data_IF_272700550734
#
_entry.id   IF_272700550734
#
_cell.length_a   1.000
_cell.length_b   1.000
_cell.length_c   1.000
_cell.angle_alpha   90.00
_cell.angle_beta   90.00
_cell.angle_gamma   90.00
#
_symmetry.space_group_name_H-M   'P 1'
#
loop_
_entity.id
_entity.type
_entity.pdbx_description
1 polymer ?
#
# COMPACT_ATOMS: atom_id res chain seq x y z
N UNK A 1 16.16 -3.80 8.63
CA UNK A 1 15.42 -4.48 8.17
C UNK A 1 15.15 -4.57 7.56
N UNK A 2 15.35 -5.14 6.73
CA UNK A 2 15.19 -5.63 6.02
C UNK A 2 14.92 -5.71 4.94
N UNK A 3 15.59 -5.80 4.76
CA UNK A 3 15.84 -5.47 3.28
C UNK A 3 15.84 -6.58 2.68
N UNK A 4 15.83 -6.77 2.89
CA UNK A 4 15.49 -7.78 3.26
C UNK A 4 15.13 -8.09 1.58
N UNK A 5 14.63 -9.03 1.50
CA UNK A 5 14.24 -9.01 0.19
C UNK A 5 14.87 -9.18 -0.84
N UNK A 6 16.32 -8.34 -0.41
CA UNK A 6 17.69 -8.07 -1.97
C UNK A 6 16.89 -7.40 -2.82
N UNK A 7 15.62 -6.41 -2.41
CA UNK A 7 15.24 -5.72 -3.78
C UNK A 7 15.94 -3.86 -3.91
N UNK A 8 16.77 -3.97 -5.21
CA UNK A 8 17.40 -2.53 -5.33
C UNK A 8 16.48 -1.50 -4.85
N UNK A 9 16.73 -0.12 -4.51
CA UNK A 9 16.45 0.91 -3.74
C UNK A 9 15.41 1.08 -4.68
N UNK A 10 15.77 1.20 -5.93
CA UNK A 10 15.19 1.71 -6.97
C UNK A 10 13.28 0.87 -6.74
N UNK A 11 13.87 -0.78 -6.95
CA UNK A 11 12.92 -1.83 -6.78
C UNK A 11 11.75 -1.37 -5.58
N UNK A 12 12.54 -0.94 -4.08
CA UNK A 12 11.72 -0.45 -2.98
C UNK A 12 10.81 0.78 -3.09
N UNK A 13 11.16 1.36 -3.78
CA UNK A 13 11.12 2.93 -3.96
C UNK A 13 9.60 2.95 -5.06
N UNK A 14 9.74 1.54 -5.87
CA UNK A 14 8.20 1.44 -6.93
C UNK A 14 7.31 0.65 -6.04
N UNK A 15 7.62 -0.27 -5.03
CA UNK A 15 7.05 -0.84 -4.16
C UNK A 15 6.03 0.24 -3.43
N UNK A 16 6.44 1.18 -2.51
CA UNK A 16 5.78 2.28 -2.29
C UNK A 16 5.36 3.25 -3.02
N UNK A 17 5.65 3.31 -4.03
CA UNK A 17 4.91 4.42 -4.46
C UNK A 17 3.61 4.16 -5.50
N UNK A 18 3.72 2.58 -5.73
CA UNK A 18 2.68 1.68 -6.39
C UNK A 18 1.63 1.32 -5.46
N UNK A 19 1.99 1.47 -4.19
CA UNK A 19 0.94 0.64 -2.71
C UNK A 19 0.33 2.77 -2.50
N UNK A 20 1.20 3.67 -2.93
CA UNK A 20 0.34 4.72 -2.96
C UNK A 20 -0.65 5.38 -3.94
N UNK A 21 -0.15 5.01 -5.22
CA UNK A 21 -0.77 5.54 -6.55
C UNK A 21 -1.78 4.83 -6.92
N UNK A 22 -1.60 3.41 -6.92
CA UNK A 22 -1.95 2.30 -7.64
C UNK A 22 -2.54 2.66 -9.38
N UNK A 23 -0.69 2.76 -9.54
CA UNK A 23 -0.42 3.26 -11.14
C UNK A 23 1.16 2.45 -11.03
N UNK A 24 0.81 1.47 -11.57
CA UNK A 24 2.02 1.29 -12.43
C UNK A 24 3.43 2.68 -12.75
N UNK A 25 2.69 2.77 -14.21
CA UNK A 25 3.56 3.56 -14.76
C UNK A 25 4.13 5.03 -14.08
N UNK A 26 2.96 5.61 -12.64
CA UNK A 26 3.51 6.13 -12.36
C UNK A 26 4.31 6.24 -11.13
N UNK A 27 4.43 4.89 -10.63
CA UNK A 27 5.27 4.85 -9.86
C UNK A 27 6.75 3.94 -10.01
N UNK A 28 6.86 3.49 -11.62
CA UNK A 28 7.98 3.38 -12.02
C UNK A 28 8.94 5.30 -12.20
N UNK A 29 7.90 6.07 -12.41
CA UNK A 29 8.69 7.36 -13.01
C UNK A 29 8.82 8.26 -11.17
N UNK A 30 8.28 7.67 -10.46
CA UNK A 30 8.15 8.51 -9.12
C UNK A 30 9.59 7.78 -8.05
N UNK A 31 10.01 6.06 -8.86
CA UNK A 31 11.25 5.56 -8.31
C UNK A 31 12.26 5.92 -8.99
N UNK A 32 12.41 6.80 -10.04
CA UNK A 32 13.45 6.95 -10.42
C UNK A 32 14.08 6.64 -11.87
N UNK A 33 12.70 5.40 -12.29
CA UNK A 33 13.90 5.19 -13.55
C UNK A 33 13.23 5.48 -14.54
N UNK A 34 14.12 6.10 -15.56
CA UNK A 34 14.41 6.61 -16.62
C UNK A 34 14.08 5.81 -17.68
N UNK A 35 12.41 5.75 -18.42
CA UNK A 35 12.19 4.84 -19.17
C UNK A 35 11.77 5.71 -20.10
N UNK A 36 11.01 5.39 -21.39
CA UNK A 36 10.29 6.05 -22.35
C UNK A 36 9.12 5.08 -22.03
N UNK A 37 9.05 3.65 -21.62
CA UNK A 37 8.04 3.40 -21.65
C UNK A 37 7.92 2.79 -19.92
N UNK A 38 7.26 3.77 -19.44
CA UNK A 38 7.31 3.15 -17.40
C UNK A 38 5.56 2.41 -17.71
N UNK A 39 5.00 2.14 -18.66
CA UNK A 39 4.39 1.07 -18.55
C UNK A 39 4.22 -0.07 -18.39
N UNK A 40 5.65 -0.23 -19.69
CA UNK A 40 6.02 -1.62 -19.75
C UNK A 40 7.38 -2.14 -18.69
N UNK A 41 7.73 -0.72 -17.88
CA UNK A 41 8.75 -1.12 -16.83
C UNK A 41 7.65 -1.79 -15.72
N UNK A 42 6.53 -1.00 -15.31
CA UNK A 42 5.79 -1.61 -14.45
C UNK A 42 5.20 -2.78 -14.34
N UNK A 43 4.74 -3.21 -15.47
CA UNK A 43 4.66 -4.50 -15.91
C UNK A 43 5.92 -5.15 -15.50
N UNK A 44 6.81 -5.26 -15.94
CA UNK A 44 7.57 -6.03 -16.02
C UNK A 44 8.06 -6.09 -14.18
N UNK A 45 8.36 -5.22 -13.41
CA UNK A 45 8.64 -5.37 -12.21
C UNK A 45 7.75 -5.76 -11.07
N UNK A 46 6.46 -5.71 -11.41
CA UNK A 46 5.24 -6.18 -11.11
C UNK A 46 5.80 -7.82 -10.88
N UNK A 47 5.86 -8.09 -12.49
CA UNK A 47 6.08 -9.75 -12.24
C UNK A 47 7.74 -10.28 -11.63
N UNK A 48 8.46 -9.22 -11.29
CA UNK A 48 9.75 -9.59 -11.19
C UNK A 48 9.63 -10.28 -9.52
N UNK A 49 9.97 -11.71 -9.46
CA UNK A 49 9.37 -12.33 -8.29
C UNK A 49 9.82 -11.89 -6.57
N UNK A 50 10.64 -11.15 -7.03
CA UNK A 50 11.31 -10.46 -5.40
C UNK A 50 10.70 -8.86 -5.16
N UNK A 51 10.13 -8.20 -6.12
CA UNK A 51 9.05 -7.38 -6.22
C UNK A 51 7.54 -7.82 -6.49
N UNK A 52 7.47 -8.66 -6.63
CA UNK A 52 6.05 -9.27 -6.56
C UNK A 52 5.85 -10.11 -5.06
N UNK A 53 7.08 -10.66 -4.15
CA UNK A 53 6.72 -10.96 -2.88
C UNK A 53 6.63 -9.57 -2.09
N UNK A 54 7.19 -8.81 -2.22
CA UNK A 54 7.34 -7.74 -1.91
C UNK A 54 6.19 -6.61 -1.40
N UNK A 55 5.42 -6.88 -2.92
CA UNK A 55 4.06 -6.36 -3.35
C UNK A 55 2.97 -6.79 -2.59
N UNK A 56 2.80 -8.27 -1.97
CA UNK A 56 2.06 -8.71 -1.82
C UNK A 56 2.05 -8.53 -0.18
N UNK A 57 3.21 -8.75 0.19
CA UNK A 57 3.17 -8.65 1.72
C UNK A 57 3.32 -6.98 2.27
N UNK A 58 3.30 -5.95 1.66
CA UNK A 58 3.25 -4.51 1.56
C UNK A 58 1.73 -4.51 1.65
N UNK A 59 0.95 -5.33 0.89
CA UNK A 59 -0.16 -5.10 0.69
C UNK A 59 -0.99 -5.62 2.13
N UNK A 60 -0.62 -6.75 2.41
CA UNK A 60 -1.24 -7.32 3.41
C UNK A 60 -1.36 -7.02 4.64
N UNK A 61 -0.28 -6.19 4.85
CA UNK A 61 0.39 -5.54 6.18
C UNK A 61 -0.76 -4.28 6.33
N UNK A 62 -0.52 -3.36 5.01
CA UNK A 62 -1.43 -2.29 4.69
C UNK A 62 -3.06 -2.46 5.04
N UNK A 63 -3.59 -4.14 4.48
CA UNK A 63 -4.80 -4.50 4.94
C UNK A 63 -5.15 -4.37 6.17
N UNK A 64 -3.88 -5.04 7.28
CA UNK A 64 -4.14 -5.16 8.60
C UNK A 64 -4.17 -4.15 9.03
N UNK A 65 -3.09 -2.99 8.60
CA UNK A 65 -3.29 -1.60 9.43
C UNK A 65 -5.10 -0.97 9.06
N UNK A 66 -5.51 -0.74 7.81
CA UNK A 66 -7.07 -0.44 7.57
C UNK A 66 -8.10 -0.98 8.40
N UNK A 67 -7.55 -2.55 8.43
CA UNK A 67 -8.30 -3.34 9.23
C UNK A 67 -8.67 -2.86 11.07
N UNK A 68 -7.69 -2.57 11.73
CA UNK A 68 -7.66 -2.44 12.92
C UNK A 68 -8.27 -1.15 13.23
N UNK A 69 -7.62 -0.07 12.07
CA UNK A 69 -7.69 1.28 11.93
C UNK A 69 -9.86 1.40 11.88
N UNK A 70 -10.33 0.95 11.08
CA UNK A 70 -11.42 0.59 10.75
C UNK A 70 -12.25 0.40 12.27
N UNK A 71 -12.25 -0.51 12.94
CA UNK A 71 -12.43 -1.22 13.78
C UNK A 71 -12.31 0.12 15.21
N UNK A 72 -11.45 0.96 14.99
CA UNK A 72 -11.34 1.67 16.26
C UNK A 72 -12.45 3.10 15.89
N UNK A 73 -12.30 3.39 14.57
CA UNK A 73 -13.13 4.14 14.14
C UNK A 73 -15.50 3.75 14.39
N UNK A 74 -15.04 2.87 14.01
CA UNK A 74 -16.56 2.22 14.08
C UNK A 74 -16.91 1.94 15.59
N UNK A 75 -15.96 1.55 16.49
CA UNK A 75 -16.35 1.53 18.26
C UNK A 75 -16.86 3.15 18.75
N UNK A 76 -15.84 4.05 18.10
CA UNK A 76 -15.77 5.61 18.38
C UNK A 76 -17.06 6.07 18.12
N UNK A 77 -17.41 5.72 16.49
CA UNK A 77 -18.83 5.69 15.81
C UNK A 77 -19.83 5.87 16.86
N UNK A 78 -19.68 4.17 16.91
CA UNK A 78 -21.41 3.78 17.81
C UNK A 78 -21.23 4.70 19.48
N UNK A 79 -20.18 4.56 20.10
CA UNK A 79 -20.38 5.70 21.54
C UNK A 79 -21.18 6.66 20.79
N UNK A 80 -20.70 7.44 19.80
CA UNK A 80 -21.02 8.85 19.64
C UNK A 80 -22.27 8.51 19.12
N UNK A 81 -22.80 7.76 18.67
CA UNK A 81 -24.53 7.37 18.80
C UNK A 81 -24.82 7.12 19.84
N UNK A 82 -24.56 6.56 20.53
CA UNK A 82 -25.86 6.60 21.65
C UNK A 82 -25.56 7.67 22.44
N UNK A 83 -24.85 8.26 22.37
CA UNK A 83 -24.25 9.40 23.04
C UNK A 83 -25.37 10.63 22.74
N UNK A 84 -25.42 10.34 21.59
CA UNK A 84 -26.38 11.49 20.55
C UNK A 84 -27.87 11.11 20.35
N UNK A 85 -27.87 9.68 20.88
CA UNK A 85 -29.16 9.40 20.95
C UNK A 85 -30.03 9.16 22.28
N UNK A 86 -28.94 9.12 23.24
CA UNK A 86 -29.60 9.95 24.43
C UNK A 86 -29.74 8.64 25.20
N UNK A 87 -29.26 7.84 24.96
CA UNK A 87 -29.50 6.00 25.50
C UNK A 87 -30.58 5.61 25.52
N UNK A 88 -30.95 6.74 24.76
CA UNK A 88 -32.48 6.26 24.43
C UNK A 88 -32.49 4.91 24.21
N UNK A 89 -32.30 4.21 23.59
CA UNK A 89 -32.38 3.15 23.27
C UNK A 89 -32.12 1.83 23.72
#
# INVERSE_FOLDING_TARGET
>A
MHQAKNLTWKQERFVSEYLLSGNAAEAVRRAGYQTRYPSEVGYDLKRHPRVRTALIEAQEALARRLEIQADLVASKYMQLMEKALGKGF
#
